data_IF_004160487009
#
_entry.id   IF_004160487009
#
_cell.length_a   1.000
_cell.length_b   1.000
_cell.length_c   1.000
_cell.angle_alpha   90.00
_cell.angle_beta   90.00
_cell.angle_gamma   90.00
#
_symmetry.space_group_name_H-M   'P 1'
#
loop_
_entity.id
_entity.type
_entity.pdbx_description
1 polymer ?
#
# COMPACT_ATOMS: atom_id res chain seq x y z
N UNK A 1 2.88 12.98 -17.01
CA UNK A 1 2.93 11.85 -17.15
C UNK A 1 2.78 11.15 -18.12
N UNK A 2 3.66 10.48 -18.62
CA UNK A 2 3.27 9.29 -20.04
C UNK A 2 2.71 8.15 -19.30
N UNK A 3 1.59 7.30 -20.20
CA UNK A 3 0.86 6.34 -19.98
C UNK A 3 1.68 5.23 -19.77
N UNK A 4 1.29 4.96 -18.44
CA UNK A 4 1.90 3.21 -17.94
C UNK A 4 1.39 2.22 -19.05
N UNK A 5 2.70 1.14 -19.32
CA UNK A 5 2.67 0.51 -20.22
C UNK A 5 1.51 -0.52 -19.59
N UNK A 6 0.34 -0.75 -21.26
CA UNK A 6 -0.53 -1.84 -20.80
C UNK A 6 -0.85 -3.14 -19.50
N UNK A 7 0.45 -3.82 -20.15
CA UNK A 7 1.27 -4.63 -19.22
C UNK A 7 1.34 -4.36 -17.97
N UNK A 8 2.22 -3.44 -17.51
CA UNK A 8 2.20 -2.62 -16.32
C UNK A 8 0.51 -2.38 -15.91
N UNK A 9 -0.24 -2.17 -16.56
CA UNK A 9 -1.45 -1.34 -16.16
C UNK A 9 -2.29 -2.31 -15.37
N UNK A 10 -2.08 -3.53 -15.94
CA UNK A 10 -2.78 -5.24 -15.57
C UNK A 10 -2.27 -5.35 -14.58
N UNK A 11 -0.78 -5.60 -14.21
CA UNK A 11 0.12 -6.22 -13.28
C UNK A 11 -0.49 -5.46 -12.25
N UNK A 12 -0.40 -3.93 -12.15
CA UNK A 12 -0.64 -3.23 -11.05
C UNK A 12 -2.06 -3.33 -10.73
N UNK A 13 -3.59 -3.50 -11.46
CA UNK A 13 -4.60 -3.79 -10.76
C UNK A 13 -4.92 -5.27 -10.37
N UNK A 14 -4.03 -6.49 -10.65
CA UNK A 14 -4.23 -7.80 -10.52
C UNK A 14 -3.37 -7.95 -9.36
N UNK A 15 -2.65 -7.22 -8.91
CA UNK A 15 -1.39 -7.79 -7.78
C UNK A 15 -1.77 -7.18 -6.86
N UNK A 16 -1.78 -7.95 -5.15
CA UNK A 16 -1.86 -7.38 -4.12
C UNK A 16 -0.57 -7.06 -3.25
N UNK A 17 0.63 -7.46 -3.70
CA UNK A 17 1.91 -7.52 -3.36
C UNK A 17 2.47 -6.43 -4.28
N UNK A 18 3.75 -5.61 -3.78
CA UNK A 18 4.83 -5.23 -4.34
C UNK A 18 6.07 -5.32 -3.21
N UNK A 19 7.08 -5.13 -3.98
CA UNK A 19 8.10 -4.81 -3.31
C UNK A 19 8.65 -2.97 -3.39
N UNK A 20 9.35 -3.03 -2.22
CA UNK A 20 9.59 -1.55 -2.18
C UNK A 20 10.89 -1.04 -1.34
N UNK A 21 12.05 -0.96 -2.37
CA UNK A 21 13.31 -0.20 -1.61
C UNK A 21 13.31 1.30 -1.11
N UNK A 22 13.72 1.37 -0.23
CA UNK A 22 13.67 2.79 0.17
C UNK A 22 14.81 2.82 1.44
N UNK A 23 15.37 3.94 1.42
CA UNK A 23 16.53 4.34 2.40
C UNK A 23 16.26 4.08 4.07
N UNK A 24 16.67 3.47 4.71
CA UNK A 24 17.34 3.38 6.24
C UNK A 24 17.11 4.98 7.05
N UNK A 25 16.29 5.23 7.74
CA UNK A 25 16.59 6.68 8.25
C UNK A 25 17.48 6.74 9.09
N UNK A 26 18.54 5.26 9.66
CA UNK A 26 19.32 5.73 10.57
C UNK A 26 20.79 4.87 10.17
N UNK A 27 20.76 4.29 9.29
CA UNK A 27 22.06 4.11 8.61
C UNK A 27 22.20 4.37 7.40
N UNK A 28 21.67 5.13 6.77
CA UNK A 28 21.41 5.58 5.34
C UNK A 28 21.33 4.40 4.21
N UNK A 29 21.62 3.01 5.15
CA UNK A 29 21.59 1.53 3.73
C UNK A 29 20.09 1.29 3.29
N UNK A 30 20.11 0.78 2.02
CA UNK A 30 18.96 0.75 1.33
C UNK A 30 18.27 -0.93 2.12
N UNK A 31 17.03 -0.31 2.15
CA UNK A 31 15.87 -2.06 2.42
C UNK A 31 14.71 -1.81 1.93
N UNK A 32 14.90 -3.06 1.22
CA UNK A 32 14.00 -3.66 -0.13
C UNK A 32 12.81 -4.85 1.51
N UNK A 33 11.64 -3.87 1.24
CA UNK A 33 10.61 -5.28 2.05
C UNK A 33 9.48 -5.44 1.54
N UNK A 34 8.21 -6.36 1.59
CA UNK A 34 7.42 -6.46 0.70
C UNK A 34 6.15 -5.97 1.31
N UNK A 35 5.40 -5.37 0.56
CA UNK A 35 4.15 -4.32 1.63
C UNK A 35 2.95 -5.35 0.42
N UNK A 36 1.92 -4.59 1.24
CA UNK A 36 0.64 -5.00 0.52
C UNK A 36 0.04 -2.96 -0.11
N UNK A 37 -0.33 -3.15 -1.53
CA UNK A 37 -0.75 -1.88 -2.10
C UNK A 37 -2.54 -1.85 -2.90
N UNK A 38 -2.71 -0.89 -3.11
CA UNK A 38 -3.74 -0.40 -4.01
C UNK A 38 -3.41 0.51 -4.78
N UNK A 39 -3.15 0.29 -5.94
CA UNK A 39 -3.30 1.15 -7.14
C UNK A 39 -5.04 2.04 -7.37
N UNK A 40 -4.33 3.27 -7.99
CA UNK A 40 -5.43 4.17 -8.01
C UNK A 40 -6.23 4.16 -9.46
N UNK A 41 -5.35 3.12 -10.45
CA UNK A 41 -5.86 3.47 -11.57
C UNK A 41 -4.95 4.30 -12.70
N UNK A 42 -4.53 5.38 -12.10
CA UNK A 42 -3.36 6.56 -12.97
C UNK A 42 -1.72 6.28 -11.99
N UNK A 43 -1.47 7.31 -11.44
CA UNK A 43 0.06 7.54 -11.04
C UNK A 43 0.63 7.47 -9.14
N UNK A 44 -0.60 6.77 -8.90
CA UNK A 44 -0.54 6.65 -7.19
C UNK A 44 -1.06 5.20 -6.81
N UNK A 45 0.03 4.67 -5.88
CA UNK A 45 -0.36 3.48 -5.25
C UNK A 45 -0.80 3.86 -3.74
N UNK A 46 -1.56 3.19 -3.22
CA UNK A 46 -2.17 3.36 -1.84
C UNK A 46 -1.34 2.47 -0.95
N UNK A 47 0.01 2.62 0.26
CA UNK A 47 0.48 1.45 0.81
C UNK A 47 -0.26 1.32 2.16
N UNK A 48 -0.28 -0.18 2.71
CA UNK A 48 -1.42 0.11 3.94
C UNK A 48 -1.09 -1.58 4.81
N UNK A 49 -1.41 -1.83 5.56
CA UNK A 49 -1.09 -3.00 6.03
C UNK A 49 -1.72 -3.55 7.71
N UNK A 50 -1.15 -4.48 8.72
CA UNK A 50 -1.64 -4.90 10.00
C UNK A 50 -1.35 -3.35 10.44
N UNK A 51 -2.29 -2.84 11.31
CA UNK A 51 -2.10 -2.01 12.44
C UNK A 51 -0.54 -2.10 13.22
N UNK A 52 -0.72 -0.79 13.75
CA UNK A 52 0.86 -0.65 14.12
C UNK A 52 2.04 0.14 13.90
N UNK A 53 2.66 0.37 14.69
CA UNK A 53 4.04 1.41 14.24
C UNK A 53 4.67 0.53 13.31
N UNK A 54 4.97 0.74 12.52
CA UNK A 54 5.92 0.42 10.69
C UNK A 54 7.59 1.04 10.63
N UNK A 55 8.19 0.18 10.93
CA UNK A 55 9.92 0.88 10.70
C UNK A 55 9.85 1.54 9.24
N UNK A 56 9.10 1.18 7.71
CA UNK A 56 8.72 1.30 6.44
C UNK A 56 8.34 2.38 6.61
N UNK A 57 7.19 2.80 7.20
CA UNK A 57 6.52 4.25 7.13
C UNK A 57 7.47 5.18 8.11
N UNK A 58 8.21 4.82 8.90
CA UNK A 58 9.20 5.68 9.47
C UNK A 58 10.23 6.30 8.47
N UNK A 59 10.77 5.19 7.91
CA UNK A 59 11.84 5.46 6.80
C UNK A 59 11.48 6.32 5.78
N UNK A 60 10.45 5.74 5.15
CA UNK A 60 9.57 6.33 3.87
C UNK A 60 8.93 8.17 4.59
N UNK A 61 9.05 8.63 5.55
CA UNK A 61 8.59 9.80 6.46
C UNK A 61 9.79 10.28 6.41
N UNK A 62 11.23 10.13 6.46
CA UNK A 62 12.58 10.31 6.66
C UNK A 62 12.98 10.67 5.30
N UNK A 63 12.68 9.64 4.77
CA UNK A 63 13.53 9.24 2.92
C UNK A 63 12.26 8.94 2.05
N UNK A 64 11.52 10.20 1.69
CA UNK A 64 10.42 9.63 0.62
C UNK A 64 10.73 9.41 -0.84
N UNK A 65 12.01 9.19 -1.32
CA UNK A 65 12.66 8.54 -2.65
C UNK A 65 12.48 7.08 -2.59
N UNK A 66 11.33 6.55 -3.35
CA UNK A 66 11.04 4.93 -3.22
C UNK A 66 11.76 4.23 -4.47
N UNK A 67 11.82 3.15 -4.50
CA UNK A 67 11.67 2.07 -5.79
C UNK A 67 11.07 1.05 -5.43
N UNK A 68 9.42 1.22 -6.51
CA UNK A 68 8.57 -0.12 -6.35
C UNK A 68 9.02 -0.87 -7.28
N UNK A 69 9.39 -2.42 -6.86
CA UNK A 69 9.25 -3.39 -7.66
C UNK A 69 8.17 -4.36 -7.59
N UNK A 70 7.66 -4.52 -9.12
CA UNK A 70 6.46 -5.50 -9.52
C UNK A 70 6.87 -6.78 -8.20
N UNK A 71 6.32 -8.14 -8.42
CA UNK A 71 6.42 -9.02 -7.88
C UNK A 71 5.29 -10.34 -8.16
N UNK A 72 4.31 -10.54 -8.60
CA UNK A 72 3.45 -11.23 -8.87
C UNK A 72 3.37 -11.85 -10.05
N UNK A 73 3.73 -11.08 -10.64
CA UNK A 73 3.41 -11.10 -12.87
C UNK A 73 4.64 -10.80 -13.53
N UNK A 74 5.05 -11.69 -14.34
CA UNK A 74 5.85 -11.06 -15.15
C UNK A 74 5.13 -10.05 -16.23
N UNK A 75 5.61 -9.21 -17.00
CA UNK A 75 7.09 -9.04 -16.88
C UNK A 75 7.94 -7.78 -15.48
N UNK A 76 8.70 -7.97 -15.06
CA UNK A 76 9.04 -7.21 -13.71
C UNK A 76 9.37 -5.52 -14.23
N UNK A 77 9.01 -4.68 -13.23
CA UNK A 77 8.93 -3.35 -13.55
C UNK A 77 9.80 -2.81 -12.56
N UNK A 78 10.71 -1.83 -12.16
CA UNK A 78 10.70 -0.97 -11.30
C UNK A 78 10.53 0.35 -11.49
N UNK A 79 9.76 0.88 -10.49
CA UNK A 79 9.02 2.20 -10.78
C UNK A 79 9.59 3.50 -9.73
N UNK A 80 10.21 4.35 -10.06
CA UNK A 80 10.48 5.60 -9.12
C UNK A 80 9.19 5.93 -8.81
N UNK A 81 9.13 6.36 -7.34
CA UNK A 81 7.96 6.54 -6.39
C UNK A 81 8.60 7.93 -5.63
N UNK A 82 7.78 8.53 -4.96
CA UNK A 82 8.10 9.59 -3.90
C UNK A 82 6.63 9.27 -2.87
N UNK A 83 7.37 9.25 -1.43
CA UNK A 83 6.35 8.50 -0.61
C UNK A 83 5.87 9.57 -0.07
N UNK A 84 4.41 9.69 0.54
CA UNK A 84 3.60 10.73 1.28
C UNK A 84 3.24 9.96 2.32
N UNK A 85 3.25 9.81 3.69
CA UNK A 85 2.97 9.44 4.49
C UNK A 85 1.26 10.65 5.07
N UNK A 86 0.44 9.38 4.90
CA UNK A 86 -1.04 10.35 5.32
C UNK A 86 -1.77 10.17 6.68
N UNK A 87 -1.25 11.47 7.60
CA UNK A 87 -1.46 10.88 8.86
C UNK A 87 -2.91 11.67 8.77
N UNK A 88 -3.63 12.96 8.15
CA UNK A 88 -5.12 13.70 8.55
C UNK A 88 -5.97 11.97 8.12
N UNK A 89 -7.20 12.14 9.26
CA UNK A 89 -7.74 11.28 9.53
C UNK A 89 -8.62 11.07 8.29
N UNK A 90 -9.26 12.53 7.88
CA UNK A 90 -10.39 12.08 6.91
C UNK A 90 -9.90 11.67 5.74
N UNK A 91 -8.39 12.06 5.37
CA UNK A 91 -7.83 12.09 4.30
C UNK A 91 -7.07 10.33 4.38
N UNK A 92 -7.29 10.06 5.28
CA UNK A 92 -6.56 8.46 5.14
C UNK A 92 -7.90 7.36 5.16
N UNK A 93 -9.27 7.89 5.49
CA UNK A 93 -9.99 7.12 5.64
C UNK A 93 -11.01 6.68 4.31
N UNK A 94 -10.56 7.21 3.17
CA UNK A 94 -11.08 6.87 1.90
C UNK A 94 -10.23 5.86 1.35
N UNK A 95 -8.82 6.10 1.63
CA UNK A 95 -8.02 5.33 0.97
C UNK A 95 -7.63 4.07 1.28
N UNK A 96 -7.74 3.76 3.36
CA UNK A 96 -7.96 2.65 3.70
C UNK A 96 -9.45 1.65 3.42
N UNK A 97 -10.38 2.76 3.15
CA UNK A 97 -11.74 1.97 2.51
C UNK A 97 -11.49 1.27 1.62
N UNK A 98 -10.74 2.23 0.70
CA UNK A 98 -10.84 1.59 -0.76
C UNK A 98 -9.52 0.32 -1.00
N UNK A 99 -8.66 0.56 -0.37
CA UNK A 99 -7.18 -0.67 -0.31
C UNK A 99 -7.90 -2.22 0.57
N UNK A 100 -8.76 -1.77 1.82
CA UNK A 100 -9.75 -3.24 2.19
C UNK A 100 -10.46 -3.51 1.32
N UNK A 101 -10.94 -2.92 0.42
CA UNK A 101 -12.62 -3.28 -0.86
C UNK A 101 -11.33 -3.93 -1.53
N UNK A 102 -10.49 -3.57 -2.50
CA UNK A 102 -9.28 -4.62 -3.21
C UNK A 102 -8.94 -5.99 -2.46
N UNK A 103 -8.54 -5.82 -1.15
CA UNK A 103 -8.24 -6.48 -0.44
C UNK A 103 -9.55 -7.85 -0.61
N UNK A 104 -10.40 -7.97 -0.21
CA UNK A 104 -11.83 -8.75 -0.24
C UNK A 104 -11.81 -8.93 -1.48
N UNK A 105 -11.16 -8.77 -2.35
CA UNK A 105 -11.25 -9.33 -3.92
C UNK A 105 -10.60 -10.80 -4.16
N UNK A 106 -9.17 -11.37 -2.72
CA UNK A 106 -8.03 -11.97 -2.94
C UNK A 106 -8.99 -12.70 -2.54
N UNK A 107 -8.24 -14.30 -3.22
CA UNK A 107 -8.89 -15.52 -3.07
C UNK A 107 -8.50 -15.98 -1.73
N UNK A 108 -9.79 -16.64 -0.83
CA UNK A 108 -9.28 -17.16 0.76
C UNK A 108 -9.65 -16.16 1.04
N UNK A 109 -9.96 -14.61 1.04
CA UNK A 109 -10.25 -13.38 1.74
C UNK A 109 -11.68 -13.77 2.31
N UNK A 110 -12.21 -13.53 3.88
CA UNK A 110 -13.16 -13.65 3.88
C UNK A 110 -14.60 -12.70 3.22
N UNK A 111 -14.58 -12.73 2.06
CA UNK A 111 -14.86 -11.51 1.58
C UNK A 111 -16.65 -11.12 1.84
N UNK A 112 -17.01 -12.12 2.12
CA UNK A 112 -18.77 -12.05 2.76
C UNK A 112 -18.50 -10.65 3.53
N UNK A 113 -18.07 -11.06 5.03
CA UNK A 113 -17.56 -10.53 5.97
C UNK A 113 -17.21 -8.83 5.84
N UNK A 114 -16.33 -8.82 5.28
CA UNK A 114 -15.42 -7.82 4.43
C UNK A 114 -16.85 -6.53 4.21
N UNK A 115 -17.41 -6.92 2.86
CA UNK A 115 -18.45 -6.66 2.04
C UNK A 115 -19.34 -6.25 2.71
N UNK A 116 -19.95 -6.32 3.59
CA UNK A 116 -21.13 -6.37 4.36
C UNK A 116 -20.87 -5.42 5.60
N UNK A 117 -19.32 -5.25 6.24
CA UNK A 117 -18.91 -4.55 6.94
C UNK A 117 -18.57 -3.08 6.19
N UNK A 118 -17.59 -3.16 4.96
CA UNK A 118 -18.03 -1.64 4.13
C UNK A 118 -19.15 -1.28 3.25
N UNK A 119 -20.21 -2.23 3.89
CA UNK A 119 -21.30 -1.92 2.91
C UNK A 119 -22.54 -0.90 4.42
N UNK A 120 -22.09 -1.47 5.46
CA UNK A 120 -22.68 -1.06 6.65
C UNK A 120 -21.94 0.73 6.83
N UNK A 121 -20.02 0.66 6.71
CA UNK A 121 -19.99 1.96 6.55
C UNK A 121 -19.97 3.25 5.63
N UNK A 122 -20.34 2.20 4.15
CA UNK A 122 -20.93 2.97 3.19
C UNK A 122 -22.16 3.49 3.45
N UNK A 123 -23.64 3.16 4.07
CA UNK A 123 -24.05 3.28 4.41
C UNK A 123 -24.40 4.63 5.69
N UNK A 124 -23.36 4.51 6.61
CA UNK A 124 -23.60 5.44 7.48
C UNK A 124 -22.82 6.47 7.19
N UNK A 125 -22.10 6.14 6.14
CA UNK A 125 -21.81 7.58 5.88
C UNK A 125 -22.76 8.41 5.05
N UNK A 126 -23.70 7.79 4.03
CA UNK A 126 -24.49 8.54 2.98
C UNK A 126 -25.65 9.26 4.26
N UNK A 127 -25.75 8.63 5.57
CA UNK A 127 -26.54 8.65 6.20
C UNK A 127 -26.33 10.15 7.41
N UNK A 128 -24.58 10.44 7.01
CA UNK A 128 -23.95 11.48 8.10
C UNK A 128 -23.69 11.17 9.37
N UNK A 129 -24.03 9.63 9.32
CA UNK A 129 -23.83 8.98 10.58
C UNK A 129 -22.22 8.93 10.91
N UNK A 130 -21.69 8.83 12.15
CA UNK A 130 -20.32 8.17 12.01
C UNK A 130 -19.77 7.00 11.63
N UNK A 131 -18.83 7.09 10.73
CA UNK A 131 -18.92 5.74 9.61
C UNK A 131 -18.57 4.60 10.24
N UNK A 132 -17.92 4.36 11.51
CA UNK A 132 -18.11 3.35 12.31
C UNK A 132 -19.50 2.97 12.63
N UNK A 133 -20.47 3.45 12.99
CA UNK A 133 -21.21 3.15 13.61
C UNK A 133 -20.92 2.31 14.76
N UNK A 134 -22.48 0.95 14.69
CA UNK A 134 -21.77 -0.17 15.74
C UNK A 134 -20.91 -0.58 16.14
N UNK A 135 -19.79 -0.79 15.10
CA UNK A 135 -18.96 -0.77 14.71
C UNK A 135 -17.68 0.11 15.22
N UNK A 136 -17.61 0.71 16.39
CA UNK A 136 -16.95 1.99 16.91
C UNK A 136 -15.33 1.08 17.38
N UNK A 137 -15.47 -0.13 17.57
CA UNK A 137 -13.94 -0.42 17.88
C UNK A 137 -13.07 -0.62 16.71
N UNK A 138 -13.65 -0.68 15.33
CA UNK A 138 -13.15 -1.03 14.15
C UNK A 138 -12.48 0.45 14.25
N UNK A 139 -12.64 1.45 14.82
CA UNK A 139 -12.22 2.97 15.13
C UNK A 139 -10.70 2.57 15.06
N UNK A 140 -10.55 2.32 16.13
CA UNK A 140 -8.80 1.93 17.02
C UNK A 140 -7.91 1.08 16.13
N UNK A 141 -9.16 0.27 15.28
CA UNK A 141 -8.11 -0.45 14.09
C UNK A 141 -7.24 0.49 12.90
N UNK A 142 -8.50 1.02 12.30
CA UNK A 142 -8.16 1.98 11.35
C UNK A 142 -7.17 3.18 11.68
N UNK A 143 -7.57 3.55 12.64
CA UNK A 143 -6.45 4.46 13.30
C UNK A 143 -4.71 4.27 13.44
N UNK A 144 -4.51 2.57 13.50
CA UNK A 144 -3.23 1.93 13.96
C UNK A 144 -2.56 1.71 12.53
N UNK A 145 -3.98 1.72 11.68
CA UNK A 145 -3.47 1.03 9.93
C UNK A 145 -2.29 2.50 9.47
N UNK A 146 -1.51 2.03 8.96
CA UNK A 146 -0.31 2.31 8.10
C UNK A 146 -1.13 2.80 6.68
N UNK A 147 -0.83 4.46 6.17
CA UNK A 147 -1.05 4.98 5.19
C UNK A 147 -0.08 5.79 4.39
N UNK A 148 0.44 5.18 3.54
CA UNK A 148 1.83 5.87 2.59
C UNK A 148 0.82 5.69 0.85
N UNK A 149 0.77 7.12 0.69
CA UNK A 149 0.86 7.23 -0.85
C UNK A 149 2.27 7.41 -1.92
N UNK A 150 2.13 6.36 -2.59
CA UNK A 150 3.39 6.43 -3.33
C UNK A 150 2.88 7.52 -4.46
N UNK A 151 3.72 8.10 -4.70
CA UNK A 151 3.32 9.07 -6.13
C UNK A 151 4.56 8.58 -7.57
N UNK A 152 4.52 7.52 -8.84
CA UNK A 152 5.32 7.92 -9.59
C UNK A 152 6.03 8.86 -10.01
N UNK A 153 7.16 9.07 -9.66
CA UNK A 153 8.19 10.04 -10.70
C UNK A 153 9.08 9.96 -11.59
N UNK A 154 9.14 8.63 -11.96
CA UNK A 154 10.12 8.54 -13.45
C UNK A 154 9.33 7.42 -14.21
N UNK A 155 9.63 7.42 -15.51
CA UNK A 155 9.06 6.39 -16.05
C UNK A 155 9.65 4.96 -15.33
N UNK A 156 8.76 3.73 -16.05
CA UNK A 156 9.15 2.37 -15.40
C UNK A 156 10.39 2.15 -16.24
N UNK A 157 11.09 1.19 -15.43
CA UNK A 157 12.15 0.49 -16.22
C UNK A 157 11.92 -1.26 -16.31
N UNK A 158 11.98 -1.96 -17.13
CA UNK A 158 11.81 -3.03 -17.18
C UNK A 158 12.67 -3.54 -17.11
N UNK A 159 12.43 -4.82 -16.04
CA UNK A 159 13.88 -5.26 -15.65
C UNK A 159 14.16 -6.77 -16.49
N UNK A 160 15.16 -6.68 -17.25
CA UNK A 160 15.20 -7.78 -18.21
C UNK A 160 15.89 -9.08 -17.49
N UNK A 161 16.12 -9.24 -16.55
CA UNK A 161 16.56 -10.88 -15.53
C UNK A 161 16.02 -10.73 -14.51
N UNK A 162 16.16 -11.95 -13.46
CA UNK A 162 16.11 -12.22 -12.29
C UNK A 162 14.65 -11.53 -11.31
N UNK A 163 13.78 -11.20 -11.76
CA UNK A 163 12.58 -11.16 -10.73
C UNK A 163 13.04 -9.86 -9.84
N UNK A 164 12.06 -9.87 -8.98
CA UNK A 164 11.96 -8.83 -7.82
C UNK A 164 13.04 -8.55 -6.65
N UNK A 165 14.06 -7.72 -6.55
CA UNK A 165 14.92 -7.82 -5.54
C UNK A 165 14.69 -8.52 -4.36
N UNK A 166 15.73 -9.48 -3.55
CA UNK A 166 15.55 -9.74 -2.50
C UNK A 166 15.23 -9.16 -1.53
N UNK A 167 14.12 -9.32 -0.64
CA UNK A 167 13.75 -9.00 0.84
C UNK A 167 15.69 -8.45 1.35
N UNK A 168 15.44 -7.81 1.84
CA UNK A 168 16.44 -7.26 3.24
C UNK A 168 16.16 -8.01 4.50
N UNK A 169 17.14 -8.40 4.91
CA UNK A 169 16.98 -9.60 6.11
C UNK A 169 16.42 -8.38 7.25
N UNK A 170 15.68 -9.35 8.18
CA UNK A 170 15.01 -8.46 9.22
C UNK A 170 16.10 -8.58 10.28
N UNK A 171 16.44 -7.44 10.96
CA UNK A 171 17.04 -7.24 11.90
C UNK A 171 17.49 -8.04 13.10
N UNK A 172 18.06 -8.45 12.97
CA UNK A 172 18.57 -9.53 14.69
C UNK A 172 17.89 -8.84 15.27
N UNK A 173 17.57 -9.06 16.52
CA UNK A 173 17.30 -8.48 18.18
C UNK A 173 16.19 -7.62 18.08
N UNK A 174 15.34 -8.23 17.28
CA UNK A 174 13.92 -7.51 18.13
C UNK A 174 12.33 -8.66 18.39
N UNK A 175 12.43 -8.89 19.43
CA UNK A 175 10.63 -10.07 19.56
C UNK A 175 9.80 -9.10 19.39
#
# INVERSE_FOLDING_TARGET
MPELPPDLQRILRESFFIRATMTRRKSGTPRTVELTFRWDGGSKIVLSGYPGKRDWVANMAANPDVTMHTVEFDPWYDIPARARVVRDRKERLPHLLAYIEHWAGRPGFPRGRVMFFLGAVKLNRRLHLPWWGPFWFARRIFDKMPCVDLTFTGEPVLRATGGPPPLSEPREGRP
#
